data_IF_903448475717
#
_entry.id   IF_903448475717
#
_cell.length_a   1.000
_cell.length_b   1.000
_cell.length_c   1.000
_cell.angle_alpha   90.00
_cell.angle_beta   90.00
_cell.angle_gamma   90.00
#
_symmetry.space_group_name_H-M   'P 1'
#
loop_
_entity.id
_entity.type
_entity.pdbx_description
1 polymer ?
#
# COMPACT_ATOMS: atom_id res chain seq x y z
N UNK A 1 -1.22 -3.62 16.39
CA UNK A 1 -1.61 -4.57 16.71
C UNK A 1 -1.69 -4.99 18.00
N UNK A 2 -2.57 -5.77 18.85
CA UNK A 2 -2.25 -6.12 19.86
C UNK A 2 -1.69 -7.44 19.78
N UNK A 3 -0.55 -7.47 20.59
CA UNK A 3 -0.20 -8.90 21.14
C UNK A 3 -1.16 -10.37 20.97
N UNK A 4 -2.40 -10.04 21.37
CA UNK A 4 -3.37 -10.80 21.86
C UNK A 4 -5.15 -10.10 21.56
N UNK A 5 -5.81 -11.25 21.22
CA UNK A 5 -7.19 -11.02 20.60
C UNK A 5 -7.82 -11.95 21.55
N UNK A 6 -9.36 -11.38 21.78
CA UNK A 6 -10.36 -12.59 22.39
C UNK A 6 -11.32 -13.33 20.63
N UNK A 7 -11.53 -14.54 20.94
CA UNK A 7 -12.12 -15.02 20.15
C UNK A 7 -13.31 -15.70 21.03
N UNK A 8 -14.43 -15.14 20.49
CA UNK A 8 -16.16 -15.57 21.09
C UNK A 8 -16.64 -16.78 19.76
N UNK A 9 -16.78 -18.20 20.01
CA UNK A 9 -16.97 -18.70 18.80
C UNK A 9 -18.63 -19.53 19.44
N UNK A 10 -19.56 -19.31 18.77
CA UNK A 10 -21.00 -19.60 18.90
C UNK A 10 -21.83 -20.53 17.90
N UNK A 11 -22.23 -21.65 18.25
CA UNK A 11 -22.44 -22.86 17.47
C UNK A 11 -24.19 -22.87 17.79
N UNK A 12 -25.29 -22.28 17.43
CA UNK A 12 -26.65 -22.63 18.14
C UNK A 12 -27.40 -23.84 17.07
N UNK A 13 -27.82 -24.86 18.00
CA UNK A 13 -28.34 -25.37 17.17
C UNK A 13 -29.41 -25.55 16.49
N UNK A 14 -30.09 -23.95 16.68
CA UNK A 14 -31.70 -23.35 16.21
C UNK A 14 -31.83 -22.00 15.74
N UNK A 15 -32.28 -21.41 15.23
CA UNK A 15 -32.47 -19.76 15.07
C UNK A 15 -31.09 -19.15 15.17
N UNK A 16 -30.33 -19.89 14.13
CA UNK A 16 -28.74 -19.18 14.00
C UNK A 16 -29.13 -17.44 13.77
N UNK A 17 -30.01 -16.92 12.49
CA UNK A 17 -29.79 -15.53 12.28
C UNK A 17 -30.31 -14.95 13.51
N UNK A 18 -30.55 -15.47 14.44
CA UNK A 18 -31.13 -14.54 15.68
C UNK A 18 -29.90 -13.96 16.81
N UNK A 19 -29.39 -15.20 16.28
CA UNK A 19 -27.76 -15.38 17.24
C UNK A 19 -26.81 -14.44 16.60
N UNK A 20 -26.84 -14.32 15.21
CA UNK A 20 -25.77 -13.74 14.12
C UNK A 20 -26.61 -11.90 14.49
N UNK A 21 -27.47 -11.77 14.50
CA UNK A 21 -27.64 -10.18 14.91
C UNK A 21 -28.01 -10.07 16.09
N UNK A 22 -27.98 -10.82 17.15
CA UNK A 22 -27.55 -10.23 18.51
C UNK A 22 -26.01 -10.39 18.72
N UNK A 23 -24.92 -11.14 18.33
CA UNK A 23 -23.76 -11.10 18.33
C UNK A 23 -23.11 -9.93 17.83
N UNK A 24 -23.87 -9.72 16.52
CA UNK A 24 -23.45 -7.92 15.99
C UNK A 24 -23.72 -6.95 16.70
N UNK A 25 -25.27 -6.97 17.63
CA UNK A 25 -25.10 -5.73 17.99
C UNK A 25 -24.83 -5.81 19.29
N UNK A 26 -24.11 -6.90 19.81
CA UNK A 26 -23.55 -6.60 21.01
C UNK A 26 -22.20 -6.22 20.67
N UNK A 27 -21.34 -6.81 19.67
CA UNK A 27 -20.12 -6.60 19.48
C UNK A 27 -19.80 -4.99 18.60
N UNK A 28 -20.37 -4.79 17.84
CA UNK A 28 -20.29 -4.24 17.12
C UNK A 28 -19.17 -3.81 15.68
N UNK A 29 -19.21 -5.45 15.64
CA UNK A 29 -17.76 -5.84 14.59
C UNK A 29 -18.28 -6.76 13.48
N UNK A 30 -17.68 -6.73 12.50
CA UNK A 30 -18.07 -8.07 11.82
C UNK A 30 -17.93 -9.43 12.75
N UNK A 31 -19.25 -10.06 11.96
CA UNK A 31 -18.77 -11.86 12.53
C UNK A 31 -19.06 -12.76 11.39
N UNK A 32 -17.41 -13.40 11.93
CA UNK A 32 -16.96 -14.72 10.70
C UNK A 32 -17.86 -15.37 10.87
N UNK A 33 -18.62 -15.89 9.57
CA UNK A 33 -19.20 -17.40 9.40
C UNK A 33 -18.89 -18.15 8.73
N UNK A 34 -18.90 -19.64 9.60
CA UNK A 34 -18.18 -20.77 9.34
C UNK A 34 -18.88 -21.90 9.43
N UNK A 35 -19.58 -22.42 8.46
CA UNK A 35 -20.16 -23.83 9.03
C UNK A 35 -21.05 -24.19 9.57
N UNK A 36 -21.92 -22.97 9.69
CA UNK A 36 -23.42 -22.82 11.03
C UNK A 36 -22.31 -22.53 12.67
N UNK A 37 -21.28 -21.83 12.59
CA UNK A 37 -20.43 -21.12 13.44
C UNK A 37 -20.40 -19.69 13.49
N UNK A 38 -20.62 -19.16 14.41
CA UNK A 38 -20.43 -17.38 14.52
C UNK A 38 -19.37 -17.63 15.10
N UNK A 39 -18.66 -16.57 14.55
CA UNK A 39 -16.73 -16.19 15.37
C UNK A 39 -17.00 -14.71 15.38
N UNK A 40 -16.68 -14.39 16.79
CA UNK A 40 -16.63 -12.61 16.87
C UNK A 40 -15.08 -13.11 17.17
N UNK A 41 -14.15 -11.35 16.87
CA UNK A 41 -12.85 -11.55 17.52
C UNK A 41 -12.94 -9.81 17.66
N UNK A 42 -12.25 -9.64 19.12
CA UNK A 42 -12.09 -8.10 19.59
C UNK A 42 -10.90 -8.21 20.67
N UNK A 43 -9.74 -6.89 20.42
CA UNK A 43 -8.83 -6.70 21.48
C UNK A 43 -9.26 -6.47 22.76
N UNK A 44 -10.74 -6.32 22.83
CA UNK A 44 -11.20 -6.28 24.21
C UNK A 44 -12.21 -7.99 24.34
N UNK A 45 -12.05 -7.92 26.03
CA UNK A 45 -12.61 -9.22 26.24
C UNK A 45 -14.29 -9.21 26.22
N UNK A 46 -14.81 -10.60 25.38
CA UNK A 46 -15.74 -11.02 25.08
C UNK A 46 -16.36 -11.48 26.42
N UNK A 47 -15.99 -11.70 27.48
CA UNK A 47 -17.00 -12.26 28.88
C UNK A 47 -19.02 -11.61 29.10
N UNK A 48 -18.36 -10.29 28.81
CA UNK A 48 -20.03 -9.59 28.86
C UNK A 48 -20.98 -9.66 27.80
N UNK A 49 -20.14 -10.06 26.57
CA UNK A 49 -21.37 -10.88 25.44
C UNK A 49 -21.32 -12.04 25.42
N UNK A 50 -20.61 -13.10 26.13
CA UNK A 50 -20.70 -14.48 26.14
C UNK A 50 -21.87 -14.66 27.20
N UNK A 51 -21.99 -13.42 28.07
CA UNK A 51 -22.68 -13.75 29.30
C UNK A 51 -24.12 -13.56 28.60
N UNK A 52 -24.25 -12.84 27.66
CA UNK A 52 -25.45 -12.48 27.28
C UNK A 52 -26.22 -13.59 26.26
N UNK A 53 -25.42 -13.83 25.75
CA UNK A 53 -25.58 -14.97 24.22
C UNK A 53 -26.02 -15.89 25.27
N UNK A 54 -25.59 -16.46 26.23
CA UNK A 54 -25.98 -17.88 27.28
C UNK A 54 -27.10 -17.54 27.99
N UNK A 55 -27.31 -16.02 28.33
CA UNK A 55 -28.82 -16.31 28.56
C UNK A 55 -29.79 -15.88 27.83
N UNK A 56 -29.30 -15.23 26.70
CA UNK A 56 -30.20 -15.51 25.22
C UNK A 56 -30.83 -17.06 25.04
N UNK A 57 -29.58 -17.96 25.27
CA UNK A 57 -30.15 -19.49 24.45
C UNK A 57 -30.85 -19.89 25.75
N UNK A 58 -30.59 -19.56 26.70
CA UNK A 58 -31.50 -20.17 27.78
C UNK A 58 -32.67 -19.97 27.87
N UNK A 59 -33.02 -18.50 27.81
CA UNK A 59 -34.48 -17.64 27.68
C UNK A 59 -35.27 -18.09 26.52
N UNK A 60 -34.77 -18.67 25.35
CA UNK A 60 -35.23 -19.53 23.68
C UNK A 60 -35.27 -21.01 24.21
N UNK A 61 -34.38 -21.31 24.98
CA UNK A 61 -34.44 -23.04 25.36
C UNK A 61 -33.73 -23.73 24.21
N UNK A 62 -32.47 -23.02 23.64
CA UNK A 62 -32.06 -23.40 22.78
C UNK A 62 -30.67 -24.09 23.34
N UNK A 63 -29.88 -25.09 22.53
CA UNK A 63 -28.57 -25.51 22.55
C UNK A 63 -27.93 -25.06 22.41
N UNK A 64 -26.68 -24.34 22.71
CA UNK A 64 -25.86 -23.61 21.81
C UNK A 64 -24.68 -23.72 22.65
N UNK A 65 -23.49 -24.42 22.08
CA UNK A 65 -22.42 -24.54 21.71
C UNK A 65 -21.28 -23.32 21.65
N UNK A 66 -20.33 -22.87 23.28
CA UNK A 66 -20.16 -21.84 23.27
C UNK A 66 -18.96 -21.71 23.83
N UNK A 67 -18.00 -21.01 23.23
CA UNK A 67 -16.08 -21.17 23.44
C UNK A 67 -15.85 -19.67 23.02
N UNK A 68 -14.97 -19.26 24.42
CA UNK A 68 -14.45 -18.02 24.83
C UNK A 68 -12.73 -18.37 25.37
N UNK A 69 -12.09 -17.89 24.20
CA UNK A 69 -10.88 -18.19 24.41
C UNK A 69 -10.29 -16.51 24.00
N UNK A 70 -8.54 -16.42 25.09
CA UNK A 70 -7.46 -15.46 24.64
C UNK A 70 -6.51 -16.17 23.85
N UNK A 71 -6.10 -15.57 22.71
CA UNK A 71 -5.60 -16.05 21.39
C UNK A 71 -4.47 -15.19 21.62
N UNK A 72 -3.17 -15.65 21.38
CA UNK A 72 -2.18 -15.26 21.07
C UNK A 72 -1.96 -14.58 19.35
N UNK A 73 -2.24 -12.84 18.91
CA UNK A 73 -2.15 -12.31 17.29
C UNK A 73 -0.13 -13.61 16.89
N UNK A 74 0.63 -14.13 17.87
CA UNK A 74 1.81 -14.68 16.89
C UNK A 74 1.59 -15.22 15.78
N UNK A 75 0.62 -16.05 15.47
CA UNK A 75 0.05 -17.18 14.67
C UNK A 75 -0.01 -16.23 12.95
N UNK A 76 -0.99 -15.10 13.22
CA UNK A 76 -1.18 -14.00 12.67
C UNK A 76 -0.01 -13.17 12.15
N UNK A 77 1.01 -12.43 12.50
CA UNK A 77 1.94 -12.48 12.08
C UNK A 77 3.01 -12.92 11.55
N UNK A 78 3.27 -14.17 12.31
CA UNK A 78 4.01 -15.02 11.22
C UNK A 78 3.37 -15.79 9.69
N UNK A 79 2.47 -15.61 9.70
CA UNK A 79 1.59 -16.19 8.93
C UNK A 79 1.88 -15.10 7.55
N UNK A 80 1.47 -13.89 8.15
CA UNK A 80 1.69 -12.91 7.97
C UNK A 80 3.04 -12.54 7.25
N UNK A 81 4.09 -12.57 7.69
CA UNK A 81 5.23 -12.56 7.41
C UNK A 81 5.58 -13.87 6.41
N UNK A 82 5.44 -14.57 6.41
CA UNK A 82 5.40 -15.96 5.49
C UNK A 82 4.80 -15.78 4.28
N UNK A 83 4.03 -14.55 4.40
CA UNK A 83 3.15 -14.63 2.71
C UNK A 83 3.10 -13.51 2.14
N UNK A 84 4.49 -12.49 2.64
CA UNK A 84 5.26 -11.38 1.90
C UNK A 84 6.72 -11.67 1.95
N UNK A 85 7.15 -11.90 0.34
CA UNK A 85 8.14 -12.18 -0.13
C UNK A 85 8.74 -11.33 -0.32
N UNK A 86 10.25 -11.23 -0.26
CA UNK A 86 11.48 -9.80 -0.98
C UNK A 86 11.45 -10.30 -2.80
N UNK A 87 11.23 -9.01 -2.66
CA UNK A 87 11.19 -9.26 -4.88
C UNK A 87 12.79 -8.87 -5.32
N UNK A 88 13.06 -9.20 -6.52
CA UNK A 88 13.89 -8.83 -7.01
C UNK A 88 13.69 -7.41 -8.26
N UNK A 89 14.41 -6.26 -8.39
CA UNK A 89 13.47 -5.38 -9.42
C UNK A 89 15.06 -4.76 -10.32
N UNK A 90 15.68 -5.09 -11.22
CA UNK A 90 16.68 -4.96 -11.90
C UNK A 90 17.79 -4.91 -10.47
N UNK A 91 18.43 -3.70 -10.74
CA UNK A 91 19.65 -3.77 -9.71
C UNK A 91 19.14 -3.81 -7.97
N UNK A 92 17.70 -3.29 -7.57
CA UNK A 92 16.62 -3.28 -6.61
C UNK A 92 16.50 -4.87 -6.12
N UNK A 93 16.59 -4.56 -4.79
CA UNK A 93 16.43 -5.85 -3.88
C UNK A 93 15.42 -5.27 -2.64
N UNK A 94 14.09 -5.72 -3.03
CA UNK A 94 13.05 -5.17 -2.21
C UNK A 94 12.22 -6.09 -0.84
N UNK A 95 12.36 -5.57 -0.03
CA UNK A 95 12.62 -6.88 1.55
C UNK A 95 11.15 -6.26 2.17
N UNK A 96 10.65 -7.01 2.85
CA UNK A 96 10.62 -6.72 4.34
C UNK A 96 11.57 -6.58 5.68
N UNK A 97 11.34 -6.17 6.78
CA UNK A 97 12.42 -5.71 7.71
C UNK A 97 13.24 -7.05 8.32
N UNK A 98 12.35 -8.47 8.43
CA UNK A 98 12.70 -9.56 8.50
C UNK A 98 13.33 -10.47 8.18
N UNK A 99 13.54 -10.40 6.81
CA UNK A 99 14.32 -10.97 5.98
C UNK A 99 15.69 -9.96 5.48
N UNK A 100 16.46 -11.35 5.03
CA UNK A 100 17.90 -10.94 5.01
C UNK A 100 18.25 -10.04 3.66
N UNK A 101 19.31 -9.08 3.68
CA UNK A 101 19.84 -8.04 2.25
C UNK A 101 20.68 -9.04 1.43
N UNK A 102 20.75 -8.52 0.37
CA UNK A 102 21.40 -9.23 -0.65
C UNK A 102 22.87 -8.21 -0.67
N UNK A 103 23.99 -8.74 -0.96
CA UNK A 103 24.89 -7.77 -1.06
C UNK A 103 25.39 -7.39 -1.93
N UNK A 104 25.30 -7.97 -3.41
CA UNK A 104 25.12 -7.51 -4.62
C UNK A 104 23.87 -6.19 -5.07
N UNK A 105 22.98 -5.74 -4.16
CA UNK A 105 21.57 -5.05 -5.16
C UNK A 105 21.27 -4.14 -3.63
N UNK A 106 20.99 -3.01 -4.73
CA UNK A 106 20.25 -1.51 -3.72
C UNK A 106 19.27 -2.30 -2.69
N UNK A 107 19.51 -2.61 -1.55
CA UNK A 107 18.36 -2.84 -0.76
C UNK A 107 17.27 -1.95 0.01
N UNK A 108 16.45 -2.11 -0.34
CA UNK A 108 15.24 -1.48 0.03
C UNK A 108 14.16 -2.43 0.85
N UNK A 109 13.97 -2.00 1.82
CA UNK A 109 12.79 -2.46 3.15
C UNK A 109 11.57 -1.92 3.27
N UNK A 110 10.86 -2.34 3.09
CA UNK A 110 9.13 -1.78 3.30
C UNK A 110 8.25 -2.96 3.63
N UNK A 111 8.06 -2.77 5.24
CA UNK A 111 7.33 -3.42 5.73
C UNK A 111 5.80 -3.03 5.28
N UNK A 112 5.27 -4.53 5.47
CA UNK A 112 3.39 -4.19 4.56
C UNK A 112 2.57 -3.49 5.59
N UNK A 113 2.00 -2.47 5.32
CA UNK A 113 1.39 -1.14 5.97
C UNK A 113 0.47 -1.16 5.19
N UNK A 114 -0.90 0.20 5.39
CA UNK A 114 -2.11 0.01 5.10
C UNK A 114 -1.73 1.31 3.55
N UNK A 115 -0.41 1.56 3.54
CA UNK A 115 -0.37 1.93 2.35
C UNK A 115 0.07 1.48 1.01
N UNK A 116 -0.30 1.94 0.04
CA UNK A 116 -0.18 1.41 -1.46
C UNK A 116 1.35 1.27 -1.67
N UNK A 117 1.89 0.49 -2.02
CA UNK A 117 3.43 -0.19 -2.55
C UNK A 117 4.01 -1.13 -2.28
N UNK A 118 4.09 -2.01 -2.32
CA UNK A 118 5.12 -3.08 -1.36
C UNK A 118 6.40 -3.32 -2.47
N UNK A 119 5.98 -3.04 -3.95
CA UNK A 119 6.91 -3.51 -4.38
C UNK A 119 6.68 -4.84 -5.48
N UNK A 120 5.24 -5.45 -4.94
CA UNK A 120 4.87 -6.50 -6.26
C UNK A 120 3.93 -6.43 -7.32
N UNK A 121 3.06 -5.12 -6.71
CA UNK A 121 2.16 -5.00 -7.79
C UNK A 121 3.11 -4.35 -9.23
N UNK A 122 2.64 -5.04 -10.23
CA UNK A 122 3.10 -4.35 -11.64
C UNK A 122 3.51 -2.90 -12.08
N UNK A 123 2.53 -2.18 -11.45
CA UNK A 123 2.92 -0.40 -11.62
C UNK A 123 4.51 -0.04 -11.11
N UNK A 124 4.59 -0.57 -9.34
CA UNK A 124 5.34 -0.42 -8.66
C UNK A 124 6.55 -1.33 -9.49
N UNK A 125 6.41 -2.51 -9.82
CA UNK A 125 8.01 -3.19 -10.39
C UNK A 125 8.26 -2.34 -11.50
N UNK A 126 7.37 -1.84 -12.28
CA UNK A 126 7.74 -1.51 -13.83
C UNK A 126 8.39 0.03 -13.31
N UNK A 127 7.36 1.01 -12.46
CA UNK A 127 8.38 1.99 -12.49
C UNK A 127 9.47 1.98 -11.68
N UNK A 128 9.78 0.75 -10.69
CA UNK A 128 11.56 0.48 -10.19
C UNK A 128 12.44 0.56 -11.19
N UNK A 129 11.82 -0.67 -12.41
CA UNK A 129 12.57 -0.59 -13.52
C UNK A 129 13.03 0.33 -14.60
N UNK A 130 11.99 1.70 -14.78
CA UNK A 130 12.10 2.79 -15.18
C UNK A 130 12.74 3.62 -14.71
N UNK A 131 13.03 3.69 -12.95
CA UNK A 131 14.03 4.06 -12.38
C UNK A 131 15.38 3.44 -11.87
N UNK A 132 15.75 2.33 -12.44
CA UNK A 132 16.97 2.08 -12.70
C UNK A 132 17.52 2.29 -13.96
N UNK A 133 16.78 2.65 -14.76
CA UNK A 133 17.46 2.65 -16.49
C UNK A 133 17.54 4.44 -16.34
N UNK A 134 16.39 4.97 -16.30
CA UNK A 134 16.24 6.28 -16.38
C UNK A 134 16.75 7.43 -15.66
N UNK A 135 17.08 7.19 -14.10
CA UNK A 135 17.19 7.93 -12.77
C UNK A 135 18.33 7.96 -12.73
N UNK A 136 19.38 9.31 -13.18
CA UNK A 136 20.37 9.22 -12.42
C UNK A 136 21.01 9.90 -11.26
N UNK A 137 22.24 9.51 -10.53
CA UNK A 137 23.07 9.78 -9.66
C UNK A 137 22.41 11.42 -9.82
N UNK A 138 22.46 11.89 -8.45
CA UNK A 138 22.22 13.47 -7.81
C UNK A 138 21.32 14.04 -8.71
N UNK A 139 20.20 13.63 -9.41
CA UNK A 139 19.01 14.06 -10.06
C UNK A 139 18.14 14.85 -8.82
N UNK A 140 17.68 16.00 -9.22
CA UNK A 140 16.25 16.17 -8.42
C UNK A 140 15.09 15.50 -8.54
N UNK A 141 14.31 14.68 -8.00
CA UNK A 141 13.07 13.87 -7.98
C UNK A 141 12.19 14.00 -7.48
N UNK A 142 10.97 14.49 -7.83
CA UNK A 142 9.27 13.88 -7.83
C UNK A 142 8.76 13.41 -7.27
N UNK A 143 8.13 12.65 -6.30
CA UNK A 143 7.33 11.76 -6.27
C UNK A 143 6.19 12.09 -5.70
N UNK A 144 5.55 11.55 -7.02
CA UNK A 144 3.85 12.32 -6.43
C UNK A 144 2.56 11.19 -6.33
N UNK A 145 2.42 11.30 -5.31
CA UNK A 145 1.08 10.54 -4.83
C UNK A 145 2.06 9.02 -4.20
N UNK A 146 3.29 9.34 -3.35
CA UNK A 146 4.38 8.80 -3.02
C UNK A 146 3.81 7.50 -2.17
N UNK A 147 2.15 7.27 -1.39
CA UNK A 147 2.09 6.20 -0.83
C UNK A 147 2.87 5.46 0.28
N UNK A 148 3.62 4.41 -0.21
CA UNK A 148 4.22 3.88 0.54
C UNK A 148 5.66 4.80 0.93
N UNK A 149 6.50 5.36 -0.47
CA UNK A 149 7.16 6.23 -0.49
C UNK A 149 8.66 5.20 -1.61
N UNK A 150 8.14 4.24 -1.67
CA UNK A 150 9.25 2.80 -2.31
C UNK A 150 9.94 3.80 -3.42
N UNK A 151 9.20 4.27 -4.69
CA UNK A 151 9.77 4.65 -5.46
C UNK A 151 10.56 6.01 -5.05
N UNK A 152 10.25 7.16 -4.26
CA UNK A 152 11.18 8.03 -3.81
C UNK A 152 12.20 7.45 -2.71
N UNK A 153 12.44 6.20 -1.77
CA UNK A 153 13.33 5.62 -1.73
C UNK A 153 14.30 5.27 -2.85
N UNK A 154 13.34 4.30 -3.60
CA UNK A 154 14.48 4.02 -4.93
C UNK A 154 15.35 4.46 -5.50
N UNK A 155 14.45 6.13 -5.78
CA UNK A 155 15.78 6.89 -6.10
C UNK A 155 16.71 7.50 -5.18
N UNK A 156 15.90 7.41 -3.84
CA UNK A 156 17.13 8.66 -2.59
C UNK A 156 18.62 6.90 -2.79
N UNK A 157 18.66 6.23 -2.58
CA UNK A 157 18.92 5.15 -2.59
C UNK A 157 20.18 4.89 -4.04
N UNK A 158 19.52 5.72 -5.10
CA UNK A 158 20.42 5.82 -6.42
C UNK A 158 21.49 7.47 -5.70
N UNK A 159 21.32 7.67 -4.54
CA UNK A 159 22.12 9.56 -4.00
C UNK A 159 21.26 10.14 -4.96
N UNK A 160 19.82 10.52 -5.14
CA UNK A 160 19.62 11.91 -5.46
C UNK A 160 18.56 12.45 -4.69
N UNK A 161 18.52 13.58 -4.63
CA UNK A 161 17.62 14.72 -4.47
C UNK A 161 16.15 14.77 -4.28
N UNK A 162 15.39 14.05 -3.19
CA UNK A 162 14.18 13.45 -3.42
C UNK A 162 13.17 14.27 -2.65
N UNK A 163 12.15 14.79 -3.57
CA UNK A 163 10.93 15.36 -2.44
C UNK A 163 9.65 14.53 -2.95
N UNK A 164 9.21 14.60 -1.60
CA UNK A 164 7.66 13.59 -1.98
C UNK A 164 6.00 14.58 -1.46
N UNK A 165 5.30 14.08 -2.58
CA UNK A 165 4.08 14.36 -2.23
C UNK A 165 2.70 13.42 -2.15
N UNK A 166 2.20 13.86 -1.12
CA UNK A 166 0.36 12.61 -1.43
C UNK A 166 -0.56 13.68 -1.16
N UNK A 167 -2.12 13.45 -1.09
CA UNK A 167 -3.06 14.13 -0.97
C UNK A 167 -3.59 13.36 0.67
N UNK A 168 -2.90 12.09 0.94
CA UNK A 168 -2.92 11.95 1.87
C UNK A 168 -2.28 12.22 3.00
N UNK A 169 -2.29 12.61 4.40
CA UNK A 169 -1.29 12.99 5.52
C UNK A 169 -1.03 11.39 5.87
N UNK A 170 -1.58 10.35 6.01
CA UNK A 170 -1.16 9.02 6.41
C UNK A 170 0.15 8.82 5.66
N UNK A 171 -0.57 8.90 4.51
CA UNK A 171 0.85 8.37 3.34
C UNK A 171 2.27 8.80 3.46
N UNK A 172 1.85 10.52 3.38
CA UNK A 172 3.15 11.34 4.26
C UNK A 172 4.01 10.76 5.37
N UNK A 173 3.64 10.22 6.13
CA UNK A 173 3.85 9.71 7.93
C UNK A 173 4.78 8.35 7.53
N UNK A 174 3.66 7.99 6.52
CA UNK A 174 4.39 6.59 6.41
C UNK A 174 5.38 6.12 5.52
N UNK A 175 5.40 7.10 4.43
CA UNK A 175 6.73 7.66 3.74
C UNK A 175 7.89 7.54 4.46
N UNK A 176 7.66 8.53 5.43
CA UNK A 176 9.03 8.82 6.26
C UNK A 176 9.11 7.82 7.55
N UNK A 177 8.40 7.07 7.61
CA UNK A 177 8.96 5.56 8.44
C UNK A 177 9.64 5.13 7.58
N UNK A 178 9.11 4.65 6.60
CA UNK A 178 10.24 3.71 5.28
C UNK A 178 11.05 4.22 5.12
N UNK A 179 11.40 5.79 4.47
CA UNK A 179 12.33 6.37 4.94
C UNK A 179 13.69 6.21 5.95
N UNK A 180 13.11 6.51 6.97
CA UNK A 180 14.04 6.17 8.37
C UNK A 180 14.30 4.73 8.16
N UNK A 181 13.80 3.95 7.95
CA UNK A 181 13.79 2.16 8.18
C UNK A 181 15.13 1.95 7.12
N UNK A 182 15.23 2.74 5.98
CA UNK A 182 16.14 2.46 4.55
C UNK A 182 17.37 3.19 5.25
N UNK A 183 17.25 4.04 6.04
CA UNK A 183 18.58 5.02 6.45
C UNK A 183 18.79 5.88 5.22
N UNK A 184 17.72 6.45 4.34
CA UNK A 184 17.86 7.74 3.61
C UNK A 184 16.77 9.17 3.81
N UNK A 185 17.07 10.15 3.02
CA UNK A 185 16.12 11.06 3.44
C UNK A 185 15.76 12.00 2.58
N UNK A 186 14.38 12.39 2.59
CA UNK A 186 13.63 13.15 1.29
C UNK A 186 14.07 14.47 2.10
N UNK A 187 14.30 15.58 1.15
CA UNK A 187 14.23 16.78 1.01
C UNK A 187 13.11 17.94 1.52
N UNK A 188 12.34 17.68 0.78
CA UNK A 188 10.75 18.11 1.40
C UNK A 188 9.48 17.21 0.97
N UNK A 189 8.77 17.86 1.88
CA UNK A 189 7.46 17.12 1.70
C UNK A 189 6.33 17.74 2.08
N UNK A 190 5.07 17.04 0.90
CA UNK A 190 3.77 18.38 0.99
C UNK A 190 2.66 17.65 0.93
N UNK A 191 1.58 17.89 1.70
CA UNK A 191 0.03 17.33 1.67
C UNK A 191 -0.10 18.18 0.42
N UNK A 192 -0.64 17.42 -0.80
CA UNK A 192 -1.16 18.01 -2.17
C UNK A 192 -0.77 17.23 -3.38
N UNK A 193 -0.41 18.03 -4.29
CA UNK A 193 -0.04 17.43 -5.71
C UNK A 193 1.19 17.98 -6.41
N UNK A 194 1.20 17.89 -7.64
CA UNK A 194 2.69 17.91 -8.11
C UNK A 194 2.56 20.14 -8.64
N UNK A 195 1.07 20.41 -8.82
CA UNK A 195 1.13 22.20 -8.35
C UNK A 195 1.41 22.93 -7.16
N UNK A 196 1.84 22.56 -6.22
CA UNK A 196 2.00 22.94 -5.22
C UNK A 196 3.73 22.80 -5.21
N UNK A 197 4.58 22.38 -6.48
CA UNK A 197 5.95 22.02 -6.34
C UNK A 197 6.74 23.86 -6.55
N UNK A 198 7.17 24.26 -5.93
CA UNK A 198 8.04 25.46 -6.05
C UNK A 198 9.50 25.30 -6.69
N UNK A 199 9.92 24.44 -7.05
CA UNK A 199 10.68 24.23 -8.46
C UNK A 199 10.52 23.40 -9.58
N UNK A 200 11.21 23.06 -10.46
CA UNK A 200 11.42 22.06 -11.24
C UNK A 200 12.48 20.48 -10.48
N UNK A 201 11.99 20.07 -11.36
CA UNK A 201 12.81 18.51 -11.17
C UNK A 201 13.56 17.69 -12.33
N UNK A 202 14.62 17.03 -12.72
CA UNK A 202 15.06 16.37 -13.52
C UNK A 202 14.50 14.82 -13.50
N UNK A 203 13.57 14.72 -12.39
CA UNK A 203 12.80 12.97 -12.55
C UNK A 203 11.66 13.79 -12.10
N UNK A 204 9.95 13.17 -12.71
CA UNK A 204 8.80 13.15 -11.61
C UNK A 204 8.32 11.81 -12.22
N UNK A 205 8.35 11.33 -11.02
CA UNK A 205 7.60 10.02 -10.98
C UNK A 205 6.18 9.92 -10.28
N UNK A 206 4.98 9.29 -11.28
CA UNK A 206 3.32 9.64 -10.35
C UNK A 206 2.70 8.28 -10.78
N UNK A 207 2.68 6.79 -10.04
CA UNK A 207 2.32 6.09 -9.91
C UNK A 207 1.03 5.95 -9.30
N UNK A 208 -0.21 6.16 -10.38
CA UNK A 208 -1.22 6.43 -9.76
C UNK A 208 -2.58 6.82 -10.66
N UNK A 209 -4.01 6.64 -10.56
CA UNK A 209 -4.95 6.34 -11.24
C UNK A 209 -4.82 6.72 -12.82
N UNK A 210 -5.37 6.45 -13.80
CA UNK A 210 -5.27 6.95 -14.99
C UNK A 210 -6.15 8.62 -15.37
N UNK A 211 -7.10 8.47 -14.59
CA UNK A 211 -8.39 9.94 -14.55
C UNK A 211 -7.41 10.65 -13.83
N UNK A 212 -6.44 10.72 -12.38
CA UNK A 212 -5.67 11.57 -11.89
C UNK A 212 -5.28 11.79 -12.88
N UNK A 213 -3.94 10.74 -13.11
CA UNK A 213 -2.54 11.75 -14.36
C UNK A 213 -3.26 12.36 -14.88
N UNK A 214 -4.68 11.88 -15.77
CA UNK A 214 -5.10 13.10 -17.10
C UNK A 214 -5.59 14.43 -16.26
N UNK A 215 -5.79 14.38 -15.47
CA UNK A 215 -6.26 15.46 -14.89
C UNK A 215 -5.23 16.35 -14.33
N UNK A 216 -4.26 15.72 -13.99
CA UNK A 216 -3.23 16.98 -12.94
C UNK A 216 -1.88 17.01 -14.26
N UNK A 217 -1.86 16.11 -15.72
CA UNK A 217 -1.54 16.23 -16.87
C UNK A 217 -0.14 17.30 -17.05
N UNK A 218 -0.96 18.53 -16.53
CA UNK A 218 -0.17 19.75 -16.60
C UNK A 218 0.57 20.61 -15.82
N UNK A 219 0.23 19.88 -14.65
CA UNK A 219 1.04 20.35 -13.28
C UNK A 219 2.44 19.51 -13.85
N UNK A 220 2.00 17.98 -13.83
CA UNK A 220 3.17 17.42 -13.99
C UNK A 220 4.26 17.17 -14.88
N UNK A 221 3.88 18.05 -15.97
CA UNK A 221 4.44 18.61 -17.13
C UNK A 221 5.82 20.05 -16.79
N UNK A 222 4.39 20.86 -15.82
CA UNK A 222 5.38 21.73 -15.68
C UNK A 222 6.32 22.11 -14.34
N UNK A 223 6.25 20.83 -13.98
CA UNK A 223 7.35 20.54 -12.64
C UNK A 223 8.65 19.70 -13.37
N UNK A 224 8.53 19.71 -14.42
CA UNK A 224 9.96 19.14 -15.62
C UNK A 224 10.88 20.31 -15.75
N UNK A 225 11.90 19.90 -15.33
CA UNK A 225 13.21 20.63 -16.33
C UNK A 225 13.07 19.79 -17.24
N UNK A 226 14.13 21.07 -18.73
CA UNK A 226 14.00 20.57 -19.77
C UNK A 226 15.03 19.81 -19.61
N UNK A 227 14.39 18.42 -20.86
CA UNK A 227 15.29 17.09 -21.26
C UNK A 227 14.69 16.47 -19.68
N UNK A 228 14.09 16.66 -18.96
CA UNK A 228 13.66 16.27 -17.74
C UNK A 228 12.91 15.02 -17.83
N UNK A 229 12.74 13.67 -17.21
CA UNK A 229 11.90 12.51 -17.63
C UNK A 229 10.71 12.55 -16.52
N UNK A 230 10.35 12.25 -17.17
CA UNK A 230 8.30 11.64 -16.57
C UNK A 230 8.16 10.36 -16.48
N UNK A 231 8.60 9.83 -15.74
CA UNK A 231 7.84 8.56 -15.09
C UNK A 231 6.22 8.24 -14.58
N UNK A 232 5.08 8.04 -15.68
CA UNK A 232 3.85 7.66 -15.10
C UNK A 232 3.64 5.90 -15.13
N UNK A 233 2.46 5.71 -14.37
CA UNK A 233 2.18 4.51 -13.81
C UNK A 233 0.57 4.22 -13.50
N UNK A 234 0.03 3.51 -13.23
CA UNK A 234 -1.44 2.82 -12.40
C UNK A 234 -2.02 2.71 -13.82
N UNK A 235 -1.46 2.66 -14.85
CA UNK A 235 -2.56 2.69 -16.07
C UNK A 235 -2.79 1.55 -16.55
N UNK A 236 -3.96 1.48 -16.84
CA UNK A 236 -4.77 -0.08 -17.51
C UNK A 236 -4.52 0.35 -19.02
N UNK A 237 -4.35 -0.76 -19.62
CA UNK A 237 -4.21 -1.12 -20.59
C UNK A 237 -5.65 -0.21 -21.73
N UNK A 238 -6.55 -0.25 -21.43
CA UNK A 238 -7.96 0.18 -21.61
C UNK A 238 -7.87 1.96 -21.73
N UNK A 239 -6.98 2.47 -20.81
CA UNK A 239 -7.25 3.59 -20.64
C UNK A 239 -5.47 4.54 -21.32
N UNK A 240 -4.99 3.61 -21.39
CA UNK A 240 -3.48 4.36 -22.37
C UNK A 240 -3.46 4.98 -23.03
N UNK A 241 -4.18 5.12 -24.09
CA UNK A 241 -4.75 5.98 -25.16
C UNK A 241 -4.90 7.72 -24.78
N UNK A 242 -6.10 7.45 -24.24
CA UNK A 242 -6.66 8.79 -23.23
C UNK A 242 -5.43 9.16 -22.23
N UNK A 243 -4.77 8.84 -21.79
CA UNK A 243 -3.60 9.17 -20.50
C UNK A 243 -2.33 9.62 -21.80
N UNK A 244 -2.11 8.84 -23.12
CA UNK A 244 -0.87 9.42 -23.75
C UNK A 244 -1.46 10.86 -24.72
N UNK A 245 -2.79 11.01 -25.06
CA UNK A 245 -3.21 12.24 -25.33
C UNK A 245 -2.81 13.06 -24.59
N UNK A 246 -2.34 13.42 -23.43
CA UNK A 246 -2.48 14.30 -22.44
C UNK A 246 -0.73 14.67 -22.45
N UNK A 247 0.31 13.79 -22.88
CA UNK A 247 1.30 14.10 -22.50
C UNK A 247 2.07 14.13 -24.06
N UNK A 248 1.32 13.76 -25.53
CA UNK A 248 1.40 13.99 -26.71
C UNK A 248 2.89 14.70 -27.10
N UNK A 249 2.86 16.22 -26.24
CA UNK A 249 3.78 17.45 -26.24
C UNK A 249 5.56 16.94 -25.90
N UNK A 250 5.09 15.13 -25.12
CA UNK A 250 6.47 14.82 -24.85
C UNK A 250 7.03 14.15 -25.54
N UNK A 251 8.19 13.48 -25.71
CA UNK A 251 8.85 12.83 -26.54
C UNK A 251 8.61 11.53 -25.33
N UNK A 252 7.90 10.22 -26.04
CA UNK A 252 7.57 8.81 -25.66
C UNK A 252 8.99 8.16 -25.10
N UNK A 253 9.92 7.91 -25.00
CA UNK A 253 11.12 7.47 -24.38
C UNK A 253 10.91 5.27 -24.23
N UNK A 254 9.80 4.98 -23.60
CA UNK A 254 9.41 3.93 -23.65
C UNK A 254 7.93 3.58 -23.07
N UNK A 255 7.43 2.41 -22.91
CA UNK A 255 6.20 2.11 -23.03
C UNK A 255 6.47 0.17 -22.36
N UNK A 256 6.30 0.41 -20.89
CA UNK A 256 6.34 -0.96 -20.47
C UNK A 256 4.74 -1.81 -20.48
N UNK A 257 4.73 -2.67 -20.33
CA UNK A 257 3.81 -3.80 -20.33
C UNK A 257 3.67 -4.75 -18.96
N UNK A 258 3.20 -4.72 -18.14
CA UNK A 258 3.28 -5.77 -17.31
C UNK A 258 1.47 -6.22 -16.78
N UNK A 259 0.88 -7.54 -17.53
CA UNK A 259 -0.20 -8.19 -17.68
C UNK A 259 -1.02 -6.93 -17.94
N UNK A 260 -2.33 -6.59 -17.47
CA UNK A 260 -3.26 -5.59 -17.84
C UNK A 260 -2.44 -4.18 -17.65
N UNK A 261 -1.42 -3.80 -16.87
CA UNK A 261 -0.58 -2.19 -16.41
C UNK A 261 -0.28 -2.12 -16.98
N UNK A 262 0.12 -0.42 -17.46
CA UNK A 262 1.10 0.40 -18.24
C UNK A 262 2.11 1.28 -17.46
N UNK A 263 3.14 1.42 -18.15
CA UNK A 263 4.26 2.63 -17.38
C UNK A 263 5.07 3.28 -18.78
N UNK A 264 5.06 4.52 -18.55
CA UNK A 264 5.16 5.21 -19.96
C UNK A 264 6.35 6.21 -19.49
N UNK A 265 7.20 6.22 -20.16
CA UNK A 265 8.52 6.88 -19.37
C UNK A 265 8.67 8.18 -20.84
N UNK A 266 8.19 8.84 -20.17
CA UNK A 266 9.05 10.47 -21.61
C UNK A 266 9.83 11.34 -21.04
N UNK A 267 10.43 12.36 -22.08
CA UNK A 267 11.55 13.00 -21.70
C UNK A 267 10.69 14.50 -22.28
N UNK A 268 11.07 15.23 -21.53
CA UNK A 268 10.72 17.03 -21.90
C UNK A 268 11.57 17.78 -22.32
N UNK A 269 11.08 17.77 -23.86
CA UNK A 269 11.94 17.96 -25.00
C UNK A 269 12.46 19.40 -24.54
#
# INVERSE_FOLDING_TARGET
>A
LSEYYFELTINPNKNYELFLDLLTSLTNNAIEELDGTLIARSEEDLSDVKEGIVQFANALNIECKITHEKKENIDWIKQYQQSVKSVEIGNFYIRPSWEEKKDDKIDIIIDPALSFGSGHHETTSSCIEAIDKYVNENSNVLDVGTGSGILAIAAAKKNCIVDICDTDDVCIKDTASNFELNEVNFKNSWIGSANKAVKKYDVVIANIVADVLAMISKDLKNSLNDNGILIISGILDKHIDRVLNKFKDLEQLELIHKNEWVTVVFKNN
#
